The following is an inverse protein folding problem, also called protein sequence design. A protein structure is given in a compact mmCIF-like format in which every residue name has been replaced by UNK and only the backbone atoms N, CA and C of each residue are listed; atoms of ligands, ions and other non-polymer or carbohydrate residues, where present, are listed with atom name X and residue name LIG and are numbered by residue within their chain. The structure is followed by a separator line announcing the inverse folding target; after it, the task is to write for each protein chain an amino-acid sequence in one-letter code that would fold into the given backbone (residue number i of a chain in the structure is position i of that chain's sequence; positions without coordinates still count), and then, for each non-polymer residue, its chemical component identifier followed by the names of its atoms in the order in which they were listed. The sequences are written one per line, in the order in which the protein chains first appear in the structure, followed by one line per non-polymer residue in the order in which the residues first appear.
data_IF_850225903600
#
_entry.id   IF_850225903600
#
_cell.length_a   1.000
_cell.length_b   1.000
_cell.length_c   1.000
_cell.angle_alpha   90.00
_cell.angle_beta   90.00
_cell.angle_gamma   90.00
#
_symmetry.space_group_name_H-M   'P 1'
#
loop_
_entity.id
_entity.type
_entity.pdbx_description
1 polymer ?
#
# COMPACT_ATOMS: atom_id res chain seq x y z
N UNK A 1 4.47 21.74 -18.41
CA UNK A 1 4.87 20.21 -18.90
C UNK A 1 5.96 20.32 -18.92
N UNK A 2 6.56 19.16 -18.86
CA UNK A 2 8.41 18.44 -18.72
C UNK A 2 8.47 18.35 -20.14
N UNK A 3 9.59 18.99 -20.91
CA UNK A 3 9.77 18.85 -22.29
C UNK A 3 10.53 17.33 -23.14
N UNK A 4 11.61 17.18 -21.94
CA UNK A 4 12.27 15.95 -21.94
C UNK A 4 12.53 15.28 -20.74
N UNK A 5 13.00 14.36 -20.96
CA UNK A 5 13.30 13.00 -20.18
C UNK A 5 14.97 13.05 -19.97
N UNK A 6 15.45 12.31 -19.13
CA UNK A 6 16.78 11.81 -19.20
C UNK A 6 16.90 10.45 -19.56
N UNK A 7 18.07 10.17 -20.63
CA UNK A 7 17.84 8.73 -21.54
C UNK A 7 19.41 8.28 -21.10
N UNK A 8 18.74 6.47 -21.02
CA UNK A 8 20.20 6.25 -21.21
C UNK A 8 20.67 5.89 -22.47
N UNK A 9 21.68 5.77 -22.90
CA UNK A 9 22.83 5.56 -24.05
C UNK A 9 21.87 4.26 -24.55
N UNK A 10 22.30 3.34 -23.99
CA UNK A 10 21.54 1.40 -24.20
C UNK A 10 21.16 0.85 -23.49
N UNK A 11 20.24 -0.27 -23.49
CA UNK A 11 19.63 -1.27 -23.18
C UNK A 11 20.58 -2.67 -22.53
N UNK A 12 21.04 -2.59 -21.41
CA UNK A 12 22.07 -3.60 -20.88
C UNK A 12 20.93 -4.96 -20.78
N UNK A 13 20.80 -5.35 -21.88
CA UNK A 13 19.62 -6.87 -22.17
C UNK A 13 20.14 -8.13 -21.03
N UNK A 14 21.44 -8.07 -20.45
CA UNK A 14 21.83 -9.10 -19.47
C UNK A 14 20.89 -8.46 -18.06
N UNK A 15 21.04 -7.21 -17.91
CA UNK A 15 20.40 -7.11 -16.54
C UNK A 15 19.19 -7.09 -16.83
N UNK A 16 18.21 -6.58 -17.30
CA UNK A 16 17.21 -6.85 -17.91
C UNK A 16 16.85 -8.40 -17.86
N UNK A 17 17.24 -9.55 -18.36
CA UNK A 17 16.74 -10.65 -18.06
C UNK A 17 17.01 -11.01 -16.68
N UNK A 18 18.13 -10.76 -15.95
CA UNK A 18 18.34 -11.10 -14.82
C UNK A 18 17.32 -10.57 -13.59
N UNK A 19 16.93 -9.13 -13.96
CA UNK A 19 15.59 -8.48 -13.24
C UNK A 19 14.32 -9.28 -13.64
N UNK A 20 13.93 -9.66 -14.81
CA UNK A 20 12.80 -10.42 -15.09
C UNK A 20 12.62 -11.99 -14.80
N UNK A 21 14.04 -12.60 -14.55
CA UNK A 21 13.87 -14.16 -13.58
C UNK A 21 13.86 -13.34 -11.98
N UNK A 22 14.26 -12.65 -11.77
CA UNK A 22 14.01 -12.18 -9.82
C UNK A 22 12.28 -11.86 -9.87
N UNK A 23 11.69 -11.21 -11.26
CA UNK A 23 10.38 -11.11 -11.17
C UNK A 23 9.43 -12.03 -11.12
N UNK A 24 9.96 -12.92 -11.32
CA UNK A 24 9.11 -14.53 -11.35
C UNK A 24 8.86 -15.01 -10.01
N UNK A 25 10.44 -15.20 -9.61
CA UNK A 25 10.76 -15.80 -8.15
C UNK A 25 10.01 -15.17 -7.34
N UNK A 26 10.15 -13.45 -6.92
CA UNK A 26 9.42 -13.01 -6.44
C UNK A 26 7.89 -13.25 -6.22
N UNK A 27 7.55 -13.08 -7.82
CA UNK A 27 5.93 -13.32 -7.78
C UNK A 27 5.64 -14.83 -7.56
N UNK A 28 6.40 -15.60 -7.50
CA UNK A 28 5.97 -17.12 -7.12
C UNK A 28 6.28 -17.33 -5.82
N UNK A 29 7.36 -17.04 -5.24
CA UNK A 29 7.04 -16.59 -3.77
C UNK A 29 6.07 -16.21 -2.87
N UNK A 30 5.36 -14.95 -3.67
CA UNK A 30 4.12 -14.72 -3.16
C UNK A 30 2.88 -15.24 -3.49
N UNK A 31 2.93 -15.87 -4.51
CA UNK A 31 1.58 -16.99 -4.89
C UNK A 31 2.25 -18.15 -3.78
N UNK A 32 3.02 -18.60 -3.49
CA UNK A 32 3.46 -19.51 -2.39
C UNK A 32 2.91 -19.22 -0.76
N UNK A 33 3.45 -18.00 -0.49
CA UNK A 33 3.00 -17.51 0.35
C UNK A 33 1.51 -17.32 1.17
N UNK A 34 0.37 -16.71 -0.30
CA UNK A 34 -1.31 -16.51 -0.41
C UNK A 34 -1.79 -18.03 -0.21
N UNK A 35 -1.22 -18.92 -1.00
CA UNK A 35 -1.65 -20.60 -1.26
C UNK A 35 -1.56 -21.12 0.07
N UNK A 36 -0.37 -21.36 0.81
CA UNK A 36 0.13 -22.04 1.83
C UNK A 36 -0.33 -21.46 3.41
N UNK A 37 0.22 -20.08 3.29
CA UNK A 37 -0.26 -19.77 4.79
C UNK A 37 -1.47 -18.28 4.70
N UNK A 38 -1.47 -17.79 4.02
CA UNK A 38 -3.02 -16.44 3.78
C UNK A 38 -4.65 -17.90 3.96
N UNK A 39 -4.45 -18.41 2.85
CA UNK A 39 -5.46 -19.03 2.77
C UNK A 39 -6.00 -20.23 3.54
N UNK A 40 -5.06 -21.00 4.08
CA UNK A 40 -5.28 -21.86 5.16
C UNK A 40 -5.85 -21.43 6.43
N UNK A 41 -5.11 -19.90 6.78
CA UNK A 41 -5.94 -19.44 7.99
C UNK A 41 -7.11 -18.60 7.52
N UNK A 42 -7.75 -17.99 6.53
CA UNK A 42 -8.93 -17.57 6.31
C UNK A 42 -10.12 -18.64 6.00
N UNK A 43 -9.61 -19.92 5.40
CA UNK A 43 -10.53 -20.78 5.27
C UNK A 43 -10.97 -21.24 6.97
N UNK A 44 -10.40 -21.61 7.53
CA UNK A 44 -10.82 -21.98 9.15
C UNK A 44 -10.83 -21.08 10.08
N UNK A 45 -10.94 -19.80 9.35
CA UNK A 45 -11.61 -18.78 9.92
C UNK A 45 -13.32 -18.73 9.32
N UNK A 46 -14.36 -19.84 9.37
CA UNK A 46 -15.60 -20.47 9.76
C UNK A 46 -16.08 -19.24 10.51
N UNK A 47 -16.84 -17.75 10.40
CA UNK A 47 -16.89 -16.76 10.76
C UNK A 47 -16.33 -15.94 11.54
N UNK A 48 -15.41 -14.84 10.44
CA UNK A 48 -14.53 -13.91 10.94
C UNK A 48 -14.99 -13.14 11.85
N UNK A 49 -16.04 -13.02 12.43
CA UNK A 49 -16.56 -12.00 13.26
C UNK A 49 -17.46 -12.35 13.96
N UNK A 50 -17.81 -13.99 14.43
CA UNK A 50 -18.81 -14.20 15.22
C UNK A 50 -18.47 -14.99 16.36
N UNK A 51 -17.27 -14.76 16.65
CA UNK A 51 -16.05 -14.93 17.67
C UNK A 51 -16.05 -14.24 19.04
N UNK A 52 -15.28 -14.48 20.26
CA UNK A 52 -15.12 -13.44 21.14
C UNK A 52 -13.98 -12.44 20.58
N UNK A 53 -13.67 -11.14 20.95
CA UNK A 53 -12.78 -10.20 21.01
C UNK A 53 -11.22 -10.74 20.72
N UNK A 54 -11.05 -12.01 21.34
CA UNK A 54 -9.92 -12.45 21.40
C UNK A 54 -9.52 -13.50 20.35
N UNK A 55 -10.62 -13.99 19.62
CA UNK A 55 -10.57 -15.13 18.48
C UNK A 55 -10.21 -13.87 17.27
N UNK A 56 -10.93 -12.49 17.34
CA UNK A 56 -10.49 -11.68 16.23
C UNK A 56 -9.02 -10.96 16.17
N UNK A 57 -8.83 -11.18 17.26
CA UNK A 57 -7.27 -10.41 17.49
C UNK A 57 -6.01 -11.82 17.54
N UNK A 58 -6.41 -12.77 17.62
CA UNK A 58 -5.69 -14.04 16.95
C UNK A 58 -5.54 -14.13 15.94
N UNK A 59 -6.56 -13.94 15.41
CA UNK A 59 -6.50 -14.01 13.66
C UNK A 59 -5.91 -13.08 12.92
N UNK A 60 -6.22 -12.09 13.46
CA UNK A 60 -5.40 -10.75 13.09
C UNK A 60 -3.93 -10.78 12.45
N UNK A 61 -3.28 -11.16 14.56
CA UNK A 61 -2.10 -11.54 14.47
C UNK A 61 -1.28 -12.39 13.69
N UNK A 62 -1.88 -13.71 13.58
CA UNK A 62 -1.67 -14.75 12.46
C UNK A 62 -1.19 -14.73 11.31
N UNK A 63 -2.05 -13.28 10.84
CA UNK A 63 -2.64 -12.62 9.36
C UNK A 63 -1.25 -11.66 9.02
N UNK A 64 -1.05 -11.26 10.65
CA UNK A 64 -0.10 -9.78 10.38
C UNK A 64 1.32 -10.43 9.37
N UNK A 65 1.92 -11.75 10.02
CA UNK A 65 3.77 -11.68 9.32
C UNK A 65 3.15 -11.91 7.94
N UNK A 66 2.38 -13.07 7.44
CA UNK A 66 2.40 -13.33 5.64
C UNK A 66 2.11 -12.49 5.07
N UNK A 67 0.77 -11.12 5.49
CA UNK A 67 0.18 -9.97 4.47
C UNK A 67 1.36 -9.27 4.58
N UNK A 68 1.86 -9.21 5.38
CA UNK A 68 3.51 -8.13 5.68
C UNK A 68 4.46 -8.34 4.48
N UNK A 69 4.94 -10.07 4.45
CA UNK A 69 5.53 -10.57 3.81
C UNK A 69 5.23 -10.42 2.34
N UNK A 70 3.91 -10.57 2.05
CA UNK A 70 3.50 -10.72 0.48
C UNK A 70 3.56 -9.28 0.08
N UNK A 71 3.20 -8.46 1.02
CA UNK A 71 3.12 -6.78 0.64
C UNK A 71 4.43 -6.17 0.19
N UNK A 72 5.67 -7.41 0.96
CA UNK A 72 7.27 -6.41 1.09
C UNK A 72 7.78 -7.10 -0.33
N UNK A 73 7.08 -8.27 -0.63
CA UNK A 73 7.45 -9.07 -2.26
C UNK A 73 6.77 -8.29 -2.99
N UNK A 74 5.53 -7.90 -3.40
CA UNK A 74 4.87 -6.52 -3.82
C UNK A 74 5.58 -6.12 -4.29
N UNK A 75 5.91 -4.86 -3.20
CA UNK A 75 6.61 -3.57 -3.19
C UNK A 75 8.16 -3.93 -4.06
N UNK A 76 8.68 -5.32 -3.80
CA UNK A 76 10.07 -5.40 -4.33
C UNK A 76 9.76 -5.43 -6.11
N UNK A 77 9.05 -6.58 -6.39
CA UNK A 77 8.07 -7.09 -7.87
C UNK A 77 7.74 -6.01 -8.32
N UNK A 78 7.23 -4.75 -7.85
CA UNK A 78 6.42 -3.81 -9.30
C UNK A 78 7.54 -2.10 -9.06
N UNK A 79 7.82 -2.22 -7.84
CA UNK A 79 8.30 -0.59 -7.61
C UNK A 79 9.70 -1.07 -7.66
N UNK A 80 10.95 -2.12 -7.62
CA UNK A 80 11.82 -2.06 -7.67
C UNK A 80 12.26 -2.92 -8.80
N UNK A 81 11.61 -4.33 -9.32
CA UNK A 81 12.35 -4.84 -10.38
C UNK A 81 11.03 -4.19 -12.00
N UNK A 82 9.75 -4.55 -12.02
CA UNK A 82 9.06 -3.90 -13.04
C UNK A 82 9.13 -2.79 -13.63
N UNK A 83 9.04 -1.68 -12.49
CA UNK A 83 9.32 -0.34 -12.87
C UNK A 83 10.75 -0.01 -13.65
N UNK A 84 11.74 -0.89 -12.82
CA UNK A 84 13.08 -0.46 -13.32
C UNK A 84 13.51 -1.05 -14.73
N UNK A 85 12.75 -2.40 -14.96
CA UNK A 85 12.89 -2.66 -16.36
C UNK A 85 12.26 -2.47 -17.06
N UNK A 86 10.96 -1.53 -17.10
CA UNK A 86 9.98 -1.13 -18.05
C UNK A 86 11.03 0.60 -18.02
N UNK A 87 11.91 1.39 -17.13
CA UNK A 87 12.66 2.08 -17.25
C UNK A 87 13.84 1.63 -18.09
N UNK A 88 14.16 0.71 -17.90
CA UNK A 88 15.47 0.22 -18.85
C UNK A 88 15.05 -0.13 -20.48
N UNK A 89 14.15 -0.56 -20.45
CA UNK A 89 13.34 -0.85 -21.80
C UNK A 89 13.10 0.34 -22.70
N UNK A 90 12.56 1.14 -22.28
CA UNK A 90 12.01 2.55 -22.37
C UNK A 90 13.23 3.62 -22.58
N UNK A 91 14.80 3.20 -22.10
CA UNK A 91 15.65 3.72 -22.04
C UNK A 91 15.38 5.17 -21.16
N UNK A 92 14.47 4.66 -19.81
CA UNK A 92 14.16 6.38 -18.92
C UNK A 92 15.02 6.30 -18.14
N UNK A 93 16.05 7.55 -17.87
CA UNK A 93 17.09 7.58 -16.74
C UNK A 93 16.40 7.90 -15.52
N UNK A 94 15.40 8.73 -15.48
CA UNK A 94 15.16 8.67 -14.11
C UNK A 94 14.27 7.38 -13.18
N UNK A 95 14.92 7.01 -12.29
CA UNK A 95 14.10 5.46 -11.94
C UNK A 95 14.27 6.52 -10.14
N UNK A 96 14.42 7.37 -10.07
CA UNK A 96 13.60 7.43 -8.37
C UNK A 96 12.07 6.99 -8.00
N UNK A 97 11.67 5.89 -8.65
CA UNK A 97 10.84 5.40 -8.27
C UNK A 97 9.95 5.39 -6.86
N UNK A 98 10.80 5.43 -5.49
CA UNK A 98 10.50 5.06 -4.06
C UNK A 98 12.30 5.76 -3.33
N UNK A 99 11.84 5.71 -2.01
CA UNK A 99 12.98 6.60 -1.17
C UNK A 99 13.09 5.47 0.09
N UNK A 100 14.21 5.74 0.91
CA UNK A 100 14.03 4.37 2.00
C UNK A 100 12.96 4.99 3.47
N UNK A 101 11.82 4.78 2.90
CA UNK A 101 10.24 4.66 3.24
C UNK A 101 10.26 3.82 4.73
N UNK A 102 10.91 2.62 4.80
CA UNK A 102 11.26 2.08 5.71
C UNK A 102 11.91 2.36 7.23
N UNK A 103 12.19 3.64 6.89
CA UNK A 103 13.20 4.65 7.49
C UNK A 103 12.19 5.97 8.31
N UNK A 104 11.06 5.98 7.57
CA UNK A 104 10.30 7.07 8.04
C UNK A 104 10.06 7.56 9.65
N UNK A 105 9.91 8.31 9.66
CA UNK A 105 9.86 9.09 11.03
C UNK A 105 8.47 8.83 11.65
N UNK A 106 7.57 9.04 10.38
CA UNK A 106 5.82 9.50 10.35
C UNK A 106 5.33 9.08 9.09
N UNK A 107 3.86 9.03 9.28
CA UNK A 107 3.09 8.55 8.26
C UNK A 107 3.02 9.21 7.45
N UNK A 108 3.06 10.77 7.39
CA UNK A 108 3.27 11.33 6.15
C UNK A 108 4.52 11.27 5.48
N UNK A 109 6.00 11.20 6.10
CA UNK A 109 6.47 10.66 5.79
C UNK A 109 7.17 9.54 4.74
N UNK A 110 6.58 8.30 5.31
CA UNK A 110 6.02 7.20 4.30
C UNK A 110 5.48 7.37 3.11
N UNK A 111 4.09 8.23 3.33
CA UNK A 111 3.25 8.37 1.74
C UNK A 111 4.47 8.84 0.46
N UNK A 112 5.06 10.00 1.25
CA UNK A 112 5.97 10.46 0.13
C UNK A 112 7.10 10.15 -0.40
N UNK A 113 7.76 8.48 0.30
CA UNK A 113 8.91 8.04 -0.44
C UNK A 113 8.34 6.85 -0.74
N UNK A 114 7.22 6.42 -0.45
CA UNK A 114 6.86 4.94 -0.84
C UNK A 114 6.46 4.64 -2.45
N UNK A 115 5.41 5.40 -3.01
CA UNK A 115 5.39 5.83 -4.20
C UNK A 115 6.19 7.42 -5.20
N UNK A 116 7.20 7.50 -5.23
CA UNK A 116 7.07 8.83 -5.89
C UNK A 116 6.60 9.24 -7.05
N UNK A 117 5.97 8.55 -8.15
CA UNK A 117 5.03 8.83 -8.62
C UNK A 117 4.05 9.49 -8.73
N UNK A 118 3.26 8.32 -8.20
CA UNK A 118 1.60 9.13 -7.39
C UNK A 118 1.85 10.30 -6.54
N UNK A 119 2.94 10.23 -5.65
CA UNK A 119 3.08 11.70 -4.38
C UNK A 119 3.23 12.76 -5.63
N UNK A 120 4.17 12.73 -6.63
CA UNK A 120 4.67 13.86 -6.99
C UNK A 120 3.06 14.20 -8.13
N UNK A 121 2.70 13.19 -8.49
CA UNK A 121 1.81 13.50 -9.39
C UNK A 121 0.24 14.07 -8.10
N UNK A 122 -0.21 13.76 -7.12
CA UNK A 122 -0.76 13.73 -6.56
C UNK A 122 -0.29 15.73 -5.70
N UNK A 123 0.88 15.69 -5.59
CA UNK A 123 1.17 17.37 -5.07
C UNK A 123 1.06 18.01 -6.21
N UNK A 124 1.32 17.87 -7.02
CA UNK A 124 1.25 18.67 -8.61
C UNK A 124 -0.30 19.08 -8.97
N UNK A 125 -0.82 17.84 -9.38
CA UNK A 125 -1.95 18.43 -9.60
C UNK A 125 -3.59 18.72 -8.82
N UNK A 126 -3.34 18.26 -8.28
CA UNK A 126 -4.61 18.19 -6.62
C UNK A 126 -3.56 19.14 -5.38
N UNK A 127 -2.82 19.41 -4.56
CA UNK A 127 -1.92 19.90 -3.43
C UNK A 127 -1.69 21.14 -3.74
N UNK A 128 -0.94 21.12 -4.55
CA UNK A 128 -0.57 22.85 -5.47
C UNK A 128 -1.67 23.48 -5.65
N UNK A 129 -3.01 23.36 -6.88
CA UNK A 129 -3.83 23.83 -6.97
C UNK A 129 -4.88 24.08 -6.09
N UNK A 130 -5.17 22.94 -5.01
CA UNK A 130 -5.94 23.17 -4.01
C UNK A 130 -5.39 24.69 -3.15
N UNK A 131 -4.38 25.34 -2.82
CA UNK A 131 -3.43 26.06 -2.24
C UNK A 131 -3.02 27.06 -2.62
N UNK A 132 -3.58 27.15 -4.25
CA UNK A 132 -3.59 28.24 -5.09
C UNK A 132 -4.58 28.94 -5.23
N UNK A 133 -5.66 28.11 -4.75
CA UNK A 133 -7.03 28.68 -4.48
C UNK A 133 -7.63 28.95 -3.28
N UNK A 134 -6.43 29.47 -2.58
CA UNK A 134 -6.95 29.70 -0.71
C UNK A 134 -7.35 28.50 0.30
N UNK A 135 -7.48 27.32 -0.57
CA UNK A 135 -7.69 26.65 0.96
C UNK A 135 -6.27 26.51 1.72
N UNK A 136 -6.95 26.23 2.93
CA UNK A 136 -5.95 25.74 4.06
C UNK A 136 -5.66 24.40 3.54
N UNK A 137 -3.99 24.24 4.25
CA UNK A 137 -2.93 23.15 4.17
C UNK A 137 -3.50 21.89 4.42
N UNK A 138 -4.86 21.96 5.45
CA UNK A 138 -5.75 20.80 5.89
C UNK A 138 -6.18 20.11 5.02
N UNK A 139 -7.36 21.05 4.31
CA UNK A 139 -7.99 20.93 3.57
C UNK A 139 -7.47 20.43 2.08
N UNK A 140 -6.51 21.25 1.79
CA UNK A 140 -5.66 20.35 0.48
C UNK A 140 -5.15 18.69 0.71
N UNK A 141 -4.72 18.61 2.22
CA UNK A 141 -4.29 16.82 2.24
C UNK A 141 -5.76 16.29 2.71
N UNK A 142 -6.41 16.51 3.02
CA UNK A 142 -8.56 16.25 3.00
C UNK A 142 -8.23 15.44 1.42
N UNK A 143 -8.37 16.55 0.80
CA UNK A 143 -8.80 16.50 -0.91
C UNK A 143 -8.02 15.18 -1.48
N UNK A 144 -6.51 15.59 -1.39
CA UNK A 144 -5.79 14.63 -1.45
C UNK A 144 -6.02 13.30 -0.73
N UNK A 145 -6.37 13.17 0.00
CA UNK A 145 -6.84 11.53 0.63
C UNK A 145 -7.66 11.13 0.29
N UNK A 146 -8.57 12.01 0.09
CA UNK A 146 -9.94 11.75 -0.36
C UNK A 146 -9.91 10.73 -1.96
N UNK A 147 -9.27 11.71 -2.39
CA UNK A 147 -9.27 11.27 -4.16
C UNK A 147 -7.92 10.27 -4.12
N UNK A 148 -7.26 9.34 -3.43
CA UNK A 148 -6.01 8.54 -3.39
C UNK A 148 -7.17 7.44 -3.09
N UNK A 149 -8.34 7.59 -1.90
CA UNK A 149 -9.10 6.60 -0.98
C UNK A 149 -10.00 5.84 -2.46
N UNK A 150 -10.69 7.07 -3.15
CA UNK A 150 -11.20 6.63 -4.73
C UNK A 150 -10.84 5.65 -5.16
N UNK A 151 -9.75 5.96 -5.98
CA UNK A 151 -8.84 5.77 -6.76
C UNK A 151 -8.96 3.81 -6.32
N UNK A 152 -7.79 4.38 -5.08
CA UNK A 152 -7.94 2.88 -4.23
C UNK A 152 -9.35 1.48 -4.14
N UNK A 153 -9.92 2.01 -3.82
CA UNK A 153 -11.46 1.54 -3.95
C UNK A 153 -11.96 1.37 -5.48
N UNK A 154 -11.77 2.02 -6.15
CA UNK A 154 -12.01 1.79 -7.79
C UNK A 154 -10.89 0.68 -7.96
N UNK A 155 -9.67 0.53 -7.96
CA UNK A 155 -8.69 -0.77 -8.03
C UNK A 155 -8.89 -2.05 -7.83
N UNK A 156 -10.02 -1.63 -6.60
CA UNK A 156 -10.15 -3.21 -5.42
C UNK A 156 -11.85 -3.78 -6.44
N UNK A 157 -12.17 -2.56 -6.29
CA UNK A 157 -14.05 -2.69 -6.31
C UNK A 157 -14.42 -3.20 -7.68
N UNK A 158 -13.47 -2.38 -8.88
CA UNK A 158 -13.62 -2.98 -9.99
C UNK A 158 -13.59 -3.93 -10.30
N UNK A 159 -12.28 -4.89 -9.98
CA UNK A 159 -11.95 -6.49 -10.46
C UNK A 159 -12.61 -6.93 -9.28
N UNK A 160 -12.59 -7.03 -8.71
CA UNK A 160 -13.30 -8.01 -7.68
C UNK A 160 -14.97 -7.93 -7.74
N UNK A 161 -15.92 -6.79 -8.67
CA UNK A 161 -17.06 -7.04 -8.37
C UNK A 161 -17.91 -6.74 -6.80
N UNK A 162 -17.01 -6.14 -6.31
CA UNK A 162 -17.56 -5.72 -5.01
C UNK A 162 -17.15 -4.11 -4.12
N UNK A 163 -18.13 -3.26 -4.38
CA UNK A 163 -17.83 -2.02 -3.56
C UNK A 163 -19.05 -1.54 -2.36
N UNK A 164 -17.37 -1.70 -1.40
CA UNK A 164 -18.53 -1.70 -0.04
C UNK A 164 -17.69 -0.73 0.48
N UNK A 165 -16.97 -0.14 0.05
CA UNK A 165 -15.82 0.79 0.81
C UNK A 165 -15.07 1.01 1.71
N UNK A 166 -14.41 -0.38 2.08
CA UNK A 166 -13.64 -0.86 3.15
C UNK A 166 -12.23 -0.27 2.55
N UNK A 167 -11.62 -0.24 1.42
CA UNK A 167 -10.27 0.17 0.60
C UNK A 167 -10.17 1.92 1.25
N UNK A 168 -11.40 2.81 1.07
CA UNK A 168 -12.02 3.93 0.88
C UNK A 168 -11.67 4.34 2.39
N UNK A 169 -12.37 3.81 3.51
CA UNK A 169 -12.43 4.05 5.05
C UNK A 169 -10.83 3.61 5.21
N UNK A 170 -10.57 2.51 5.23
CA UNK A 170 -9.09 2.33 5.61
C UNK A 170 -8.10 3.40 5.66
N UNK A 171 -7.95 3.85 4.13
CA UNK A 171 -7.63 4.95 3.31
C UNK A 171 -7.69 6.39 4.35
N UNK A 172 -9.07 6.18 4.55
CA UNK A 172 -9.28 7.79 5.35
C UNK A 172 -9.04 7.95 6.83
N UNK A 173 -9.05 6.73 7.42
CA UNK A 173 -8.72 6.44 8.71
C UNK A 173 -6.94 6.58 9.34
N UNK A 174 -6.21 6.73 7.88
CA UNK A 174 -5.08 7.04 8.05
C UNK A 174 -4.79 8.46 8.43
N UNK A 175 -5.81 9.71 8.37
CA UNK A 175 -5.76 10.88 8.31
C UNK A 175 -5.27 11.59 9.60
N UNK A 176 -6.23 10.67 10.69
CA UNK A 176 -5.71 10.82 12.11
C UNK A 176 -4.52 10.39 12.58
N UNK A 177 -4.27 9.59 12.13
CA UNK A 177 -2.83 8.79 12.19
C UNK A 177 -1.55 9.48 11.58
N UNK A 178 -1.78 10.17 10.76
CA UNK A 178 -0.91 11.18 10.13
C UNK A 178 -0.21 12.39 11.25
N UNK A 179 -2.03 13.18 11.65
CA UNK A 179 -1.95 14.00 12.53
C UNK A 179 -1.07 13.20 14.05
N UNK A 180 -1.59 11.97 14.41
CA UNK A 180 -1.24 11.56 15.98
C UNK A 180 0.59 11.44 15.46
N UNK A 181 0.86 10.97 14.67
CA UNK A 181 2.40 10.71 14.79
C UNK A 181 2.79 11.97 14.22
N UNK A 182 2.61 13.10 13.46
CA UNK A 182 2.98 13.52 13.97
C UNK A 182 3.37 14.93 15.21
N UNK A 183 2.41 14.98 15.72
CA UNK A 183 1.94 15.31 17.33
C UNK A 183 3.32 14.55 18.17
N UNK A 184 3.32 13.25 18.17
CA UNK A 184 4.15 12.36 19.01
C UNK A 184 5.84 13.16 18.64
N UNK A 185 5.72 13.22 17.06
CA UNK A 185 7.62 13.62 16.82
C UNK A 185 7.92 14.57 17.31
N UNK A 186 6.73 15.88 17.14
CA UNK A 186 7.00 17.26 17.28
C UNK A 186 6.83 16.88 19.39
N UNK A 187 6.48 16.29 20.09
CA UNK A 187 6.35 15.89 21.12
C UNK A 187 7.75 15.64 22.18
N UNK A 188 8.05 14.35 21.83
CA UNK A 188 8.97 13.04 21.86
C UNK A 188 10.37 13.38 21.70
N UNK A 189 10.27 14.63 20.10
CA UNK A 189 11.60 14.55 19.28
C UNK A 189 12.37 13.06 19.01
N UNK A 190 12.51 11.99 19.51
CA UNK A 190 12.70 10.85 19.21
C UNK A 190 11.74 10.29 17.96
N UNK A 191 12.82 9.71 16.77
CA UNK A 191 12.42 9.63 15.38
C UNK A 191 12.06 7.99 15.68
N UNK A 192 12.39 7.70 16.22
CA UNK A 192 12.05 5.84 16.60
C UNK A 192 10.80 5.72 17.27
N UNK A 193 10.45 6.34 17.93
CA UNK A 193 8.87 6.00 18.68
C UNK A 193 7.59 5.97 17.24
N UNK A 194 7.88 7.56 16.20
CA UNK A 194 6.73 7.48 15.06
C UNK A 194 6.70 6.17 13.95
N UNK A 195 8.29 5.69 13.82
CA UNK A 195 8.62 4.77 12.85
C UNK A 195 8.23 3.57 13.86
N UNK A 196 8.67 3.06 15.01
CA UNK A 196 7.51 1.44 15.56
C UNK A 196 5.85 1.74 15.51
N UNK A 197 5.66 2.82 16.16
CA UNK A 197 4.30 3.38 15.52
C UNK A 197 3.57 2.96 13.81
N UNK A 198 4.33 3.26 12.87
CA UNK A 198 3.90 3.51 11.54
C UNK A 198 3.97 1.80 11.56
N UNK A 199 5.72 1.26 11.31
CA UNK A 199 5.13 -0.34 11.64
C UNK A 199 3.93 -1.43 12.33
N UNK A 200 3.59 -0.77 13.42
CA UNK A 200 2.91 -1.38 14.33
C UNK A 200 1.18 -1.20 13.86
N UNK A 201 1.01 -0.26 13.08
CA UNK A 201 -0.24 0.03 12.69
C UNK A 201 -0.55 -0.27 11.27
N UNK A 202 1.10 -0.43 10.14
CA UNK A 202 0.98 -1.07 8.90
C UNK A 202 0.80 -2.65 9.42
N UNK A 203 1.67 -3.28 9.79
CA UNK A 203 1.88 -4.34 10.01
C UNK A 203 0.61 -5.43 10.53
N UNK A 204 -0.16 -4.86 11.78
CA UNK A 204 -0.88 -5.81 12.39
C UNK A 204 -2.38 -4.82 12.45
N UNK A 205 -2.69 -3.56 12.19
CA UNK A 205 -4.04 -3.07 11.70
C UNK A 205 -4.23 -2.86 10.08
N UNK A 206 -3.20 -2.45 9.67
CA UNK A 206 -3.81 -2.10 8.12
C UNK A 206 -4.00 -3.52 6.97
N UNK A 207 -2.82 -4.09 6.86
CA UNK A 207 -3.41 -5.01 5.54
C UNK A 207 -4.24 -6.16 6.78
N UNK A 208 -3.57 -6.62 7.11
CA UNK A 208 -4.42 -8.09 7.50
C UNK A 208 -6.38 -7.96 7.65
N UNK A 209 -6.02 -6.56 8.39
CA UNK A 209 -7.65 -6.40 8.44
C UNK A 209 -8.24 -6.02 7.30
N UNK A 210 -7.90 -5.68 6.50
CA UNK A 210 -8.06 -5.42 5.00
C UNK A 210 -8.64 -6.74 4.41
N UNK A 211 -7.83 -7.67 4.19
CA UNK A 211 -7.57 -8.86 4.02
C UNK A 211 -8.94 -9.69 4.53
N UNK A 212 -9.15 -9.52 5.68
CA UNK A 212 -10.12 -10.02 6.10
C UNK A 212 -11.82 -9.63 6.17
N UNK A 213 -11.78 -8.40 5.99
CA UNK A 213 -12.67 -7.50 5.71
C UNK A 213 -13.19 -8.36 4.18
N UNK A 214 -12.61 -8.03 3.44
CA UNK A 214 -12.85 -8.59 1.86
C UNK A 214 -13.17 -9.66 1.65
N UNK A 215 -12.53 -10.67 2.10
CA UNK A 215 -12.67 -12.68 2.31
C UNK A 215 -13.76 -12.54 3.37
N UNK A 216 -14.20 -12.03 3.61
CA UNK A 216 -15.75 -12.48 4.85
C UNK A 216 -16.99 -11.61 3.69
N UNK A 217 -16.60 -10.21 3.03
CA UNK A 217 -17.49 -9.88 2.11
C UNK A 217 -17.71 -11.15 0.63
N UNK A 218 -16.82 -11.77 0.47
CA UNK A 218 -16.60 -12.33 -0.84
C UNK A 218 -17.25 -13.95 -0.68
N UNK A 219 -16.78 -14.10 0.60
CA UNK A 219 -17.47 -15.46 1.31
C UNK A 219 -18.94 -15.26 1.44
N UNK A 220 -19.28 -14.35 2.29
CA UNK A 220 -21.27 -13.81 2.40
C UNK A 220 -21.68 -13.69 0.83
N UNK A 221 -21.04 -13.15 0.29
CA UNK A 221 -21.64 -13.63 -1.12
C UNK A 221 -22.14 -14.77 -1.32
N UNK A 222 -20.42 -15.93 -1.28
CA UNK A 222 -21.07 -16.89 -1.71
C UNK A 222 -22.49 -17.91 -1.09
N UNK A 223 -22.23 -17.57 0.16
CA UNK A 223 -23.59 -17.98 1.07
C UNK A 223 -25.00 -17.66 0.42
N UNK A 224 -25.03 -16.74 0.01
CA UNK A 224 -26.46 -15.78 -0.47
C UNK A 224 -26.41 -16.41 -2.09
N UNK A 225 -25.36 -16.83 -2.93
CA UNK A 225 -25.76 -17.42 -4.05
C UNK A 225 -25.95 -18.90 -4.10
N UNK A 226 -25.71 -19.10 -3.07
CA UNK A 226 -25.81 -21.11 -3.06
C UNK A 226 -26.70 -21.54 -2.31
N UNK A 227 -27.92 -20.36 -1.72
CA UNK A 227 -28.89 -20.86 -0.85
C UNK A 227 -30.21 -20.49 -1.68
#
# INVERSE_FOLDING_TARGET
MQPSYPRTAFIRKGWVTRQLLKCVVFTGLMGFIIEQYINPIVQNSKHPLKGNFLDAIERVLKLSVPTLYVWLCMFYSFFHLWLNILAELLRFGDREFYKDWWNAKTVEEYWRMWNMPVHKWIVRHIYFPCIRNGLSKGCAILIAFLVSAVFHELCIAVPCHIFKLWAFSGIMLQIPLLFLTKYLQDKFKNTMVGNMIFWFFFSIVGQPMCVLLYYHDVMNRQAQTNG
#
